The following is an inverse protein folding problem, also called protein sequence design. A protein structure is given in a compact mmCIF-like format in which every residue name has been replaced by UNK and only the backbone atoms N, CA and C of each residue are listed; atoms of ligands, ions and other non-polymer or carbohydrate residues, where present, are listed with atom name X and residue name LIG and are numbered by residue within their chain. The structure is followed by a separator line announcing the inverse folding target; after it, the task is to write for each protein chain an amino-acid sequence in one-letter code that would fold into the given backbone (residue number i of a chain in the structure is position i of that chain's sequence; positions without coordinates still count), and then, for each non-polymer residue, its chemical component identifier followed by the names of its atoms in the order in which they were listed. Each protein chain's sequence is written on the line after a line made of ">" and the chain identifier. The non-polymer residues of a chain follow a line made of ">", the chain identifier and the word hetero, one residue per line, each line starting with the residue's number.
data_IF_247825902222
#
_entry.id   IF_247825902222
#
_cell.length_a   1.000
_cell.length_b   1.000
_cell.length_c   1.000
_cell.angle_alpha   90.00
_cell.angle_beta   90.00
_cell.angle_gamma   90.00
#
_symmetry.space_group_name_H-M   'P 1'
#
loop_
_entity.id
_entity.type
_entity.pdbx_description
1 polymer ?
#
# COMPACT_ATOMS: atom_id res chain seq x y z
N UNK A 1 21.47 -19.54 70.71
CA UNK A 1 22.77 -19.39 70.72
C UNK A 1 22.81 -17.94 71.94
N UNK A 2 22.36 -17.10 71.14
CA UNK A 2 22.23 -15.24 71.69
C UNK A 2 21.51 -15.66 73.00
N UNK A 3 20.54 -16.42 73.05
CA UNK A 3 19.47 -16.12 74.57
C UNK A 3 20.23 -17.12 75.49
N UNK A 4 21.04 -17.93 75.02
CA UNK A 4 21.65 -18.45 76.57
C UNK A 4 22.73 -17.60 76.87
N UNK A 5 23.27 -16.54 76.03
CA UNK A 5 23.88 -16.17 76.95
C UNK A 5 23.27 -14.98 77.70
N UNK A 6 22.53 -14.11 77.12
CA UNK A 6 21.65 -13.17 77.86
C UNK A 6 20.79 -14.15 79.05
N UNK A 7 20.59 -14.96 78.93
CA UNK A 7 20.03 -15.87 80.60
C UNK A 7 21.09 -15.85 81.25
N UNK A 8 22.24 -16.92 80.99
CA UNK A 8 23.42 -16.79 81.86
C UNK A 8 23.72 -15.09 82.70
N UNK A 9 23.83 -14.26 81.80
CA UNK A 9 23.89 -12.58 82.17
C UNK A 9 22.94 -12.70 83.22
N UNK A 10 21.50 -13.14 83.29
CA UNK A 10 20.76 -12.56 83.81
C UNK A 10 20.53 -13.64 85.20
N UNK A 11 20.74 -14.48 85.28
CA UNK A 11 21.41 -15.52 86.60
C UNK A 11 22.92 -15.21 87.28
N UNK A 12 23.30 -14.42 86.39
CA UNK A 12 24.45 -13.70 87.24
C UNK A 12 24.40 -12.02 88.21
N UNK A 13 22.74 -11.57 87.26
CA UNK A 13 22.53 -10.56 88.00
C UNK A 13 21.51 -11.25 89.49
N UNK A 14 21.11 -12.45 89.14
CA UNK A 14 19.92 -13.17 90.36
C UNK A 14 20.87 -13.35 91.54
N UNK A 15 21.84 -14.39 91.28
CA UNK A 15 22.91 -15.01 92.28
C UNK A 15 24.26 -13.99 92.13
N UNK A 16 24.29 -13.07 93.09
CA UNK A 16 25.54 -12.59 93.35
C UNK A 16 26.66 -13.34 93.95
N UNK A 17 27.99 -13.76 93.48
CA UNK A 17 28.83 -14.53 93.50
C UNK A 17 29.82 -13.87 94.84
N UNK A 18 30.06 -13.94 95.84
CA UNK A 18 30.88 -13.47 96.82
C UNK A 18 32.14 -12.87 96.58
N UNK A 19 32.46 -13.11 95.85
CA UNK A 19 34.05 -12.70 94.76
C UNK A 19 33.44 -11.55 93.81
N UNK A 20 33.74 -9.99 94.27
CA UNK A 20 33.44 -9.21 93.27
C UNK A 20 34.57 -9.56 91.76
N UNK A 21 35.50 -9.78 92.00
CA UNK A 21 36.20 -9.77 90.83
C UNK A 21 36.23 -10.97 89.98
N UNK A 22 35.78 -12.27 90.40
CA UNK A 22 35.50 -13.28 89.59
C UNK A 22 33.97 -13.05 89.29
N UNK A 23 32.69 -12.01 89.42
CA UNK A 23 32.00 -12.15 88.92
C UNK A 23 32.15 -10.84 87.54
N UNK A 24 32.88 -9.93 87.58
CA UNK A 24 33.58 -9.00 86.58
C UNK A 24 34.03 -9.73 85.45
N UNK A 25 35.01 -10.58 85.55
CA UNK A 25 36.01 -11.43 84.57
C UNK A 25 34.35 -12.77 84.04
N UNK A 26 33.74 -13.43 84.86
CA UNK A 26 32.59 -13.66 84.02
C UNK A 26 31.44 -12.71 83.50
N UNK A 27 31.11 -11.78 83.99
CA UNK A 27 30.67 -10.71 83.02
C UNK A 27 31.04 -10.51 82.11
N UNK A 28 32.28 -9.95 81.79
CA UNK A 28 32.92 -9.73 80.83
C UNK A 28 32.83 -10.36 79.70
N UNK A 29 33.08 -11.97 79.61
CA UNK A 29 33.25 -12.92 78.98
C UNK A 29 32.02 -13.21 78.00
N UNK A 30 31.14 -13.14 78.92
CA UNK A 30 29.43 -13.28 78.10
C UNK A 30 29.35 -12.14 77.76
N UNK A 31 30.03 -11.09 77.60
CA UNK A 31 29.82 -9.68 77.03
C UNK A 31 30.70 -9.63 75.67
N UNK A 32 31.83 -10.35 75.44
CA UNK A 32 32.92 -10.51 75.18
C UNK A 32 31.85 -11.63 74.20
N UNK A 33 31.62 -12.87 74.58
CA UNK A 33 30.61 -13.38 73.65
C UNK A 33 29.05 -12.80 72.88
N UNK A 34 28.48 -11.82 73.58
CA UNK A 34 27.69 -11.37 72.90
C UNK A 34 27.91 -10.32 71.91
N UNK A 35 29.26 -9.51 72.16
CA UNK A 35 29.51 -8.61 70.85
C UNK A 35 29.89 -9.67 69.80
N UNK A 36 30.34 -10.98 70.21
CA UNK A 36 30.85 -11.88 69.31
C UNK A 36 29.81 -12.29 67.84
N UNK A 37 28.74 -12.45 68.47
CA UNK A 37 27.18 -12.78 67.99
C UNK A 37 26.97 -11.56 67.56
N UNK A 38 26.86 -10.57 67.92
CA UNK A 38 26.21 -9.53 67.44
C UNK A 38 26.87 -9.04 66.15
N UNK A 39 28.58 -8.81 66.18
CA UNK A 39 29.10 -8.66 64.65
C UNK A 39 28.99 -10.17 64.14
N UNK A 40 28.66 -11.32 64.52
CA UNK A 40 28.63 -12.74 63.10
C UNK A 40 26.89 -12.19 62.46
N UNK A 41 26.23 -11.78 63.64
CA UNK A 41 24.93 -11.04 62.85
C UNK A 41 25.23 -10.51 61.62
N UNK A 42 25.50 -9.11 62.02
CA UNK A 42 25.59 -7.93 61.37
C UNK A 42 26.31 -8.14 60.75
N UNK A 43 27.48 -9.24 60.35
CA UNK A 43 28.29 -9.92 58.82
C UNK A 43 27.01 -10.52 58.10
N UNK A 44 26.38 -11.43 58.91
CA UNK A 44 25.79 -11.90 57.94
C UNK A 44 24.64 -11.16 57.45
N UNK A 45 23.80 -10.44 58.25
CA UNK A 45 22.95 -9.32 57.41
C UNK A 45 23.45 -8.25 56.15
N UNK A 46 24.82 -7.90 56.42
CA UNK A 46 25.49 -7.57 54.88
C UNK A 46 25.55 -8.36 54.00
N UNK A 47 25.95 -9.53 53.92
CA UNK A 47 26.76 -10.70 53.31
C UNK A 47 24.68 -10.97 52.76
N UNK A 48 24.06 -10.91 53.22
CA UNK A 48 22.67 -11.10 52.01
C UNK A 48 22.15 -9.64 51.61
N UNK A 49 22.19 -8.41 52.50
CA UNK A 49 21.92 -7.73 51.04
C UNK A 49 22.91 -7.31 50.04
N UNK A 50 24.38 -8.02 50.56
CA UNK A 50 24.95 -7.77 49.13
C UNK A 50 24.29 -9.10 48.02
N UNK A 51 24.16 -10.02 48.60
CA UNK A 51 23.42 -10.94 47.78
C UNK A 51 22.30 -10.50 47.28
N UNK A 52 21.28 -10.29 47.63
CA UNK A 52 20.31 -9.56 47.01
C UNK A 52 20.81 -8.40 46.12
N UNK A 53 21.72 -7.32 46.70
CA UNK A 53 21.41 -6.17 45.66
C UNK A 53 22.07 -6.65 44.38
N UNK A 54 23.20 -7.94 43.89
CA UNK A 54 23.55 -8.27 42.83
C UNK A 54 22.71 -9.06 41.99
N UNK A 55 21.76 -9.54 43.19
CA UNK A 55 20.55 -10.17 41.79
C UNK A 55 19.68 -9.69 41.91
N UNK A 56 19.44 -8.26 42.19
CA UNK A 56 18.46 -7.40 41.97
C UNK A 56 19.24 -6.29 40.69
N UNK A 57 20.11 -6.49 40.90
CA UNK A 57 21.24 -5.27 39.46
C UNK A 57 21.51 -6.63 38.43
N UNK A 58 21.65 -8.03 38.65
CA UNK A 58 21.19 -8.81 37.37
C UNK A 58 19.50 -9.18 36.83
N UNK A 59 18.77 -8.90 37.54
CA UNK A 59 17.10 -8.60 36.93
C UNK A 59 16.97 -7.22 36.64
N UNK A 60 17.72 -6.42 37.15
CA UNK A 60 17.37 -5.23 36.16
C UNK A 60 17.51 -5.24 34.91
N UNK A 61 19.19 -5.85 34.97
CA UNK A 61 19.90 -5.48 33.51
C UNK A 61 19.34 -6.55 32.23
N UNK A 62 18.65 -7.72 33.53
CA UNK A 62 17.80 -8.34 32.37
C UNK A 62 16.33 -7.29 31.27
N UNK A 63 15.70 -6.84 32.57
CA UNK A 63 14.66 -6.12 32.42
C UNK A 63 14.68 -5.06 31.23
N UNK A 64 15.94 -4.74 31.33
CA UNK A 64 16.53 -3.63 30.17
C UNK A 64 17.03 -4.28 29.10
N UNK A 65 17.94 -5.47 29.06
CA UNK A 65 17.80 -6.30 27.65
C UNK A 65 16.02 -6.66 26.72
N UNK A 66 15.32 -7.43 27.86
CA UNK A 66 13.65 -7.16 27.26
C UNK A 66 13.15 -6.46 26.52
N UNK A 67 13.45 -4.91 27.39
CA UNK A 67 12.98 -3.84 26.84
C UNK A 67 13.48 -3.15 25.51
N UNK A 68 14.88 -3.74 25.48
CA UNK A 68 15.48 -3.34 24.10
C UNK A 68 14.87 -4.23 22.78
N UNK A 69 14.82 -5.61 23.11
CA UNK A 69 14.17 -6.63 22.44
C UNK A 69 12.39 -6.17 22.12
N UNK A 70 12.05 -5.76 22.85
CA UNK A 70 10.23 -5.32 22.42
C UNK A 70 10.34 -4.12 21.63
N UNK A 71 11.43 -3.28 22.33
CA UNK A 71 11.16 -1.79 21.22
C UNK A 71 11.68 -2.31 19.73
N UNK A 72 12.42 -3.49 19.71
CA UNK A 72 12.86 -3.64 18.29
C UNK A 72 12.00 -4.54 17.60
N UNK A 73 11.14 -5.28 18.28
CA UNK A 73 10.28 -6.00 17.85
C UNK A 73 9.01 -5.14 17.55
N UNK A 74 8.47 -4.19 17.88
CA UNK A 74 7.44 -3.12 17.62
C UNK A 74 7.81 -2.06 16.75
N UNK A 75 9.41 -2.51 16.43
CA UNK A 75 9.95 -1.56 14.99
C UNK A 75 9.93 -2.31 14.21
N UNK A 76 9.89 -3.34 13.80
CA UNK A 76 10.34 -4.27 12.99
C UNK A 76 8.62 -4.41 12.68
N UNK A 77 7.94 -5.21 13.37
CA UNK A 77 6.45 -5.09 12.88
C UNK A 77 5.89 -3.66 12.31
N UNK A 78 6.12 -2.62 12.97
CA UNK A 78 5.69 -1.36 12.08
C UNK A 78 6.78 -0.94 10.93
N UNK A 79 7.66 -1.10 10.92
CA UNK A 79 8.56 -1.66 9.16
C UNK A 79 7.77 -2.61 8.04
N UNK A 80 7.37 -3.65 8.89
CA UNK A 80 6.32 -4.74 7.94
C UNK A 80 5.14 -4.20 7.73
N UNK A 81 4.29 -3.69 8.81
CA UNK A 81 3.26 -3.62 8.28
C UNK A 81 3.28 -1.96 7.46
N UNK A 82 4.30 -0.99 6.96
CA UNK A 82 4.38 0.02 6.12
C UNK A 82 4.72 -1.06 4.72
N UNK A 83 5.63 -2.03 4.84
CA UNK A 83 5.83 -2.68 3.22
C UNK A 83 4.28 -3.60 3.23
N UNK A 84 3.44 -3.64 3.73
CA UNK A 84 2.85 -4.61 3.49
C UNK A 84 1.37 -3.74 2.82
N UNK A 85 1.41 -2.35 3.70
CA UNK A 85 0.29 -1.16 3.09
C UNK A 85 0.90 -0.65 1.47
N UNK A 86 2.30 -1.14 1.60
CA UNK A 86 2.63 -0.94 -0.15
C UNK A 86 1.70 -1.17 -1.18
N UNK A 87 0.40 -0.60 -1.36
CA UNK A 87 -0.24 -0.66 -2.55
C UNK A 87 0.61 0.10 -3.86
N UNK A 88 0.29 -1.45 -5.00
CA UNK A 88 0.93 -0.86 -6.29
C UNK A 88 -0.26 -0.57 -7.13
N UNK A 89 -0.21 0.32 -7.83
CA UNK A 89 -1.10 0.83 -9.24
C UNK A 89 -1.72 -0.29 -9.71
N UNK A 90 -1.00 -1.46 -10.33
CA UNK A 90 -1.16 -2.73 -10.98
C UNK A 90 -2.14 -3.42 -10.64
N UNK A 91 -2.63 -3.34 -8.85
CA UNK A 91 -3.59 -3.88 -8.04
C UNK A 91 -4.92 -3.53 -8.69
N UNK A 92 -5.34 -2.27 -9.38
CA UNK A 92 -6.44 -1.56 -9.49
C UNK A 92 -6.95 -1.22 -10.44
N UNK A 93 -6.04 -2.06 -10.94
CA UNK A 93 -6.39 -1.67 -12.74
C UNK A 93 -7.07 -3.15 -13.39
N UNK A 94 -8.22 -2.47 -14.11
CA UNK A 94 -9.25 -3.13 -14.56
C UNK A 94 -8.90 -4.33 -15.74
N UNK A 95 -8.45 -5.72 -15.10
CA UNK A 95 -7.54 -6.93 -15.88
C UNK A 95 -8.89 -7.72 -16.76
N UNK A 96 -8.53 -8.27 -17.98
CA UNK A 96 -9.49 -9.46 -18.81
C UNK A 96 -9.54 -10.53 -17.64
N UNK A 97 -10.52 -11.12 -17.46
CA UNK A 97 -11.04 -12.11 -16.59
C UNK A 97 -10.06 -13.27 -17.05
N UNK A 98 -9.50 -14.19 -16.41
CA UNK A 98 -8.62 -15.49 -16.50
C UNK A 98 -9.18 -16.41 -17.79
N UNK A 99 -10.17 -16.44 -17.73
CA UNK A 99 -10.87 -17.22 -19.11
C UNK A 99 -10.34 -16.69 -20.22
N UNK A 100 -11.09 -15.14 -20.50
CA UNK A 100 -10.56 -14.29 -21.67
C UNK A 100 -9.22 -14.18 -21.69
N UNK A 101 -8.63 -14.02 -20.91
CA UNK A 101 -6.91 -14.10 -20.70
C UNK A 101 -6.22 -15.40 -21.37
N UNK A 102 -6.85 -16.39 -20.89
CA UNK A 102 -6.51 -18.27 -21.95
C UNK A 102 -6.73 -17.92 -23.05
N UNK A 103 -8.12 -17.18 -23.60
CA UNK A 103 -8.60 -17.47 -24.99
C UNK A 103 -7.69 -16.73 -25.83
N UNK A 104 -7.73 -15.13 -25.39
CA UNK A 104 -7.34 -13.75 -26.11
C UNK A 104 -5.60 -13.75 -26.53
N UNK A 105 -5.33 -14.16 -25.02
CA UNK A 105 -3.77 -14.28 -25.06
C UNK A 105 -2.81 -14.97 -26.17
N UNK A 106 -1.33 -13.95 -26.59
CA UNK A 106 -0.48 -15.14 -27.20
C UNK A 106 0.30 -16.64 -26.60
N UNK A 107 0.20 -18.02 -27.53
CA UNK A 107 0.41 -18.60 -26.73
C UNK A 107 2.04 -18.73 -25.98
N UNK A 108 2.50 -18.16 -26.35
CA UNK A 108 4.09 -17.56 -25.92
C UNK A 108 3.37 -16.83 -24.34
N UNK A 109 2.27 -16.20 -24.11
CA UNK A 109 1.99 -16.04 -22.75
C UNK A 109 1.20 -16.73 -22.00
N UNK A 110 1.18 -17.93 -22.54
CA UNK A 110 -0.02 -19.06 -21.95
C UNK A 110 0.56 -19.83 -21.48
N UNK A 111 1.91 -19.83 -21.85
CA UNK A 111 2.77 -21.42 -21.36
C UNK A 111 2.34 -22.23 -20.34
N UNK A 112 2.13 -23.53 -20.09
CA UNK A 112 2.12 -24.18 -18.88
C UNK A 112 2.85 -23.96 -17.61
N UNK A 113 3.97 -23.27 -17.97
CA UNK A 113 5.27 -22.88 -16.93
C UNK A 113 4.83 -21.79 -16.00
N UNK A 114 4.20 -20.61 -17.29
CA UNK A 114 3.81 -19.44 -16.98
C UNK A 114 2.38 -19.60 -15.98
N UNK A 115 1.58 -20.12 -16.09
CA UNK A 115 0.35 -20.67 -15.94
C UNK A 115 0.70 -21.18 -14.59
N UNK A 116 1.82 -21.72 -14.55
CA UNK A 116 1.85 -22.29 -12.52
C UNK A 116 2.54 -21.18 -11.90
N UNK A 117 3.03 -20.18 -12.59
CA UNK A 117 4.01 -19.90 -11.41
C UNK A 117 2.72 -18.09 -11.41
N UNK A 118 2.18 -18.11 -10.47
CA UNK A 118 1.43 -16.55 -10.20
C UNK A 118 2.01 -15.24 -10.78
N UNK A 119 3.28 -15.06 -10.09
CA UNK A 119 3.54 -13.89 -10.39
C UNK A 119 3.90 -13.62 -11.79
N UNK A 120 4.44 -14.57 -12.85
CA UNK A 120 4.44 -14.57 -13.96
C UNK A 120 3.37 -14.12 -14.84
N UNK A 121 2.22 -15.29 -14.31
CA UNK A 121 0.88 -14.98 -14.55
C UNK A 121 0.18 -13.30 -14.77
N UNK A 122 0.56 -13.00 -13.62
CA UNK A 122 0.20 -11.47 -13.47
C UNK A 122 0.81 -10.50 -14.25
N UNK A 123 2.41 -10.96 -14.34
CA UNK A 123 2.90 -10.38 -15.62
C UNK A 123 2.86 -9.96 -16.72
N UNK A 124 2.66 -11.39 -17.58
CA UNK A 124 1.97 -11.84 -18.75
C UNK A 124 0.30 -11.27 -19.38
N UNK A 125 -0.43 -11.28 -17.75
CA UNK A 125 -1.80 -10.51 -18.07
C UNK A 125 -1.79 -9.08 -18.08
N UNK A 126 -0.94 -7.98 -17.46
CA UNK A 126 -0.66 -6.39 -17.54
C UNK A 126 0.43 -6.03 -18.79
N UNK A 127 1.00 -7.54 -19.33
CA UNK A 127 1.70 -7.01 -20.76
C UNK A 127 0.17 -7.13 -21.82
N UNK A 128 -0.19 -7.97 -21.44
CA UNK A 128 -1.46 -8.60 -22.76
C UNK A 128 -2.47 -7.44 -22.32
N UNK A 129 -2.80 -6.61 -21.06
CA UNK A 129 -3.87 -5.50 -21.03
C UNK A 129 -3.14 -4.55 -21.87
N UNK A 130 -2.17 -3.91 -21.79
CA UNK A 130 -1.28 -3.35 -22.37
C UNK A 130 -0.42 -3.29 -23.65
N UNK A 131 -0.93 -4.18 -24.26
CA UNK A 131 -0.82 -4.07 -25.62
C UNK A 131 -2.29 -4.13 -26.27
N UNK A 132 -3.21 -4.63 -25.62
CA UNK A 132 -4.27 -4.49 -26.08
C UNK A 132 -4.85 -2.77 -25.96
N UNK A 133 -4.72 -2.22 -24.77
CA UNK A 133 -4.63 -0.76 -24.69
C UNK A 133 -4.30 0.10 -25.81
N UNK A 134 -3.23 -0.51 -25.95
CA UNK A 134 -2.23 0.20 -27.37
C UNK A 134 -3.05 0.06 -28.79
N UNK A 135 -3.45 -0.81 -28.75
CA UNK A 135 -4.33 -1.55 -30.10
C UNK A 135 -5.55 -0.72 -30.05
N UNK A 136 -6.04 -0.88 -29.35
CA UNK A 136 -7.54 -0.23 -29.21
C UNK A 136 -7.29 1.32 -29.38
N UNK A 137 -6.20 1.95 -28.33
CA UNK A 137 -6.07 3.76 -28.79
C UNK A 137 -5.58 3.48 -30.08
N UNK A 138 -4.68 3.23 -30.87
CA UNK A 138 -4.56 3.65 -32.09
C UNK A 138 -5.27 3.22 -33.35
N UNK A 139 -6.62 1.96 -33.00
CA UNK A 139 -7.25 2.16 -33.68
C UNK A 139 -8.78 3.06 -33.36
N UNK A 140 -9.18 3.91 -32.63
CA UNK A 140 -9.84 4.70 -31.73
C UNK A 140 -8.90 5.87 -32.89
N UNK A 141 -7.92 5.97 -32.67
CA UNK A 141 -7.48 7.26 -33.51
C UNK A 141 -7.78 7.25 -35.10
N UNK A 142 -7.27 6.19 -35.53
CA UNK A 142 -7.65 5.72 -37.10
C UNK A 142 -9.04 6.17 -37.44
N UNK A 143 -9.95 5.35 -36.57
CA UNK A 143 -11.33 5.62 -36.89
C UNK A 143 -11.73 7.44 -36.42
N UNK A 144 -11.03 7.47 -35.42
CA UNK A 144 -11.72 9.24 -35.60
C UNK A 144 -10.51 10.12 -36.90
N UNK A 145 -9.48 9.84 -36.54
CA UNK A 145 -9.30 10.50 -38.82
C UNK A 145 -10.08 10.13 -39.66
N UNK A 146 -10.07 9.17 -39.80
CA UNK A 146 -11.49 8.23 -40.89
C UNK A 146 -13.00 9.39 -40.91
N UNK A 147 -13.32 9.49 -39.39
CA UNK A 147 -14.49 10.12 -39.41
C UNK A 147 -14.77 11.42 -40.03
N UNK A 148 -12.94 12.28 -39.93
CA UNK A 148 -13.03 13.64 -39.75
C UNK A 148 -12.73 13.76 -41.52
N UNK A 149 -11.89 12.60 -42.11
CA UNK A 149 -12.07 12.90 -43.90
C UNK A 149 -13.60 12.75 -44.23
N UNK A 150 -14.46 11.87 -43.65
CA UNK A 150 -15.42 11.60 -44.21
C UNK A 150 -16.45 12.72 -44.08
N UNK A 151 -16.04 13.22 -42.93
CA UNK A 151 -17.00 14.64 -42.80
C UNK A 151 -16.50 15.86 -43.63
N UNK A 152 -15.30 16.18 -43.80
CA UNK A 152 -14.49 16.99 -45.05
C UNK A 152 -15.18 16.48 -46.68
N UNK A 153 -15.47 14.95 -46.94
CA UNK A 153 -15.95 14.85 -48.08
C UNK A 153 -16.90 15.50 -48.09
N UNK A 154 -18.04 14.89 -47.39
CA UNK A 154 -19.55 15.03 -47.14
C UNK A 154 -19.90 16.44 -47.13
N UNK A 155 -18.93 17.74 -46.47
CA UNK A 155 -19.46 19.08 -47.22
C UNK A 155 -18.77 19.61 -48.06
N UNK A 156 -17.69 18.69 -48.36
CA UNK A 156 -16.94 19.41 -50.23
C UNK A 156 -18.74 18.70 -50.75
N UNK A 157 -18.84 17.67 -51.00
CA UNK A 157 -20.54 16.71 -51.49
C UNK A 157 -21.47 18.30 -51.47
N UNK A 158 -21.64 18.33 -50.31
CA UNK A 158 -22.73 19.15 -50.23
C UNK A 158 -22.31 20.62 -50.65
N UNK A 159 -21.56 20.85 -50.75
CA UNK A 159 -21.13 22.63 -51.34
C UNK A 159 -20.95 22.32 -53.04
N UNK A 160 -20.44 21.51 -53.31
CA UNK A 160 -20.59 21.08 -54.99
C UNK A 160 -22.09 20.41 -55.67
N UNK A 161 -22.94 19.97 -54.66
CA UNK A 161 -24.28 19.95 -54.69
C UNK A 161 -25.38 20.98 -54.86
N UNK A 162 -25.20 22.31 -53.80
CA UNK A 162 -25.67 23.79 -54.11
C UNK A 162 -25.26 24.39 -55.22
N UNK A 163 -23.65 24.19 -55.36
CA UNK A 163 -23.25 25.20 -56.30
C UNK A 163 -23.96 24.50 -57.82
N UNK A 164 -24.34 23.07 -57.86
CA UNK A 164 -24.95 22.19 -59.34
C UNK A 164 -26.12 22.80 -59.28
N UNK A 165 -27.03 22.69 -58.21
CA UNK A 165 -28.10 22.81 -57.97
C UNK A 165 -28.64 24.59 -58.56
N UNK A 166 -27.94 25.76 -58.06
CA UNK A 166 -27.56 27.09 -58.56
C UNK A 166 -27.62 27.25 -60.00
N UNK A 167 -26.40 26.33 -60.50
CA UNK A 167 -26.28 26.60 -61.72
C UNK A 167 -27.30 25.83 -62.88
N UNK A 168 -28.23 24.89 -62.61
CA UNK A 168 -29.53 24.17 -62.56
C UNK A 168 -30.65 25.39 -62.95
N UNK A 169 -30.84 25.89 -61.57
CA UNK A 169 -32.07 26.97 -61.44
C UNK A 169 -31.63 28.37 -62.72
N UNK A 170 -30.05 28.61 -62.54
CA UNK A 170 -30.15 29.61 -64.03
C UNK A 170 -30.00 29.13 -64.86
N UNK A 171 -30.07 27.94 -65.57
CA UNK A 171 -30.45 27.34 -67.04
C UNK A 171 -31.58 27.19 -67.16
N UNK A 172 -32.20 26.27 -66.05
CA UNK A 172 -34.03 26.46 -66.51
C UNK A 172 -34.83 28.14 -66.49
N UNK A 173 -34.20 28.88 -65.72
CA UNK A 173 -34.40 30.07 -65.88
C UNK A 173 -34.03 30.77 -67.32
N UNK A 174 -32.99 31.01 -67.67
CA UNK A 174 -32.15 31.47 -68.92
C UNK A 174 -32.75 30.35 -70.56
N UNK A 175 -33.30 29.10 -70.05
CA UNK A 175 -33.68 28.32 -70.98
C UNK A 175 -35.74 28.65 -71.10
N UNK A 176 -36.23 29.04 -69.53
CA UNK A 176 -37.83 29.73 -70.03
C UNK A 176 -37.61 31.32 -70.91
N UNK A 177 -36.53 32.31 -70.46
CA UNK A 177 -36.40 33.47 -70.88
C UNK A 177 -36.44 32.94 -72.72
N UNK A 178 -35.63 32.07 -73.12
CA UNK A 178 -34.84 31.99 -74.28
C UNK A 178 -36.52 31.59 -74.92
N UNK A 179 -37.47 30.29 -74.46
CA UNK A 179 -38.49 30.08 -74.56
C UNK A 179 -39.89 31.19 -75.02
N UNK A 180 -39.60 32.00 -74.35
CA UNK A 180 -40.49 33.10 -74.38
C UNK A 180 -40.40 33.90 -75.64
N UNK A 181 -38.43 34.42 -75.75
CA UNK A 181 -38.34 34.99 -77.48
C UNK A 181 -38.81 34.04 -78.53
N UNK A 182 -38.57 32.74 -77.85
CA UNK A 182 -38.69 31.61 -79.78
C UNK A 182 -40.09 31.80 -79.98
N UNK A 183 -41.10 31.94 -78.59
CA UNK A 183 -42.77 31.99 -78.86
C UNK A 183 -43.01 33.26 -79.39
N UNK A 184 -42.34 34.28 -79.35
CA UNK A 184 -42.42 35.57 -79.43
C UNK A 184 -42.43 35.39 -81.39
N UNK A 185 -40.98 35.03 -81.56
CA UNK A 185 -40.58 34.90 -82.89
C UNK A 185 -41.40 33.66 -83.88
N UNK A 186 -41.88 32.78 -83.18
CA UNK A 186 -42.52 31.83 -84.23
C UNK A 186 -44.06 32.04 -84.20
N UNK A 187 -44.34 33.29 -84.60
CA UNK A 187 -45.81 33.19 -84.89
C UNK A 187 -46.16 31.73 -86.37
N UNK A 188 -47.24 31.36 -86.54
CA UNK A 188 -48.07 30.53 -86.48
C UNK A 188 -47.77 30.51 -88.62
N UNK A 189 -46.96 29.65 -89.47
CA UNK A 189 -47.25 29.55 -90.48
C UNK A 189 -48.41 29.75 -91.20
N UNK A 190 -48.70 31.20 -92.00
CA UNK A 190 -49.70 30.99 -92.79
C UNK A 190 -49.71 29.99 -93.73
N UNK A 191 -50.22 28.82 -93.88
CA UNK A 191 -50.52 28.02 -94.87
C UNK A 191 -51.14 28.77 -96.04
N UNK A 192 -50.27 29.24 -97.36
CA UNK A 192 -51.03 29.93 -98.10
C UNK A 192 -51.29 28.52 -99.22
N UNK A 193 -52.82 28.66 -98.95
CA UNK A 193 -53.41 28.35 -100.31
C UNK A 193 -54.10 29.13 -100.63
N UNK A 194 -53.08 29.63 -101.91
CA UNK A 194 -53.63 30.13 -102.80
C UNK A 194 -54.14 29.26 -104.20
N UNK A 195 -55.06 29.72 -104.78
CA UNK A 195 -55.44 29.40 -106.20
C UNK A 195 -56.83 28.42 -106.44
N UNK A 196 -57.91 28.97 -106.73
CA UNK A 196 -58.63 29.36 -108.15
C UNK A 196 -59.59 29.96 -107.41
#
# INVERSE_FOLDING_TARGET
>A
MSEQYIQSLRQLVDQPANDPDALRIRANALFACLKSVNRAANLATRASKDETAIARQEMDHASLGLQNLLYEKRHLEREIEKCRQFASVYQEVPLYSLEEFVQLAPEEARTPEVLSDEHQLMLNRLSFELAERQRLDQRKRELLQAKEDLLKESKSKLNTMENVKAQIETLVKTALDVQKKVDELVQPTQSSNSTT
#
